data_IF_707094396687
#
_entry.id   IF_707094396687
#
_cell.length_a   1.000
_cell.length_b   1.000
_cell.length_c   1.000
_cell.angle_alpha   90.00
_cell.angle_beta   90.00
_cell.angle_gamma   90.00
#
_symmetry.space_group_name_H-M   'P 1'
#
loop_
_entity.id
_entity.type
_entity.pdbx_description
1 polymer ?
#
# COMPACT_ATOMS: atom_id res chain seq x y z
N UNK A 1 15.00 -12.80 -5.14
CA UNK A 1 13.89 -13.34 -4.33
C UNK A 1 12.96 -14.02 -4.33
N UNK A 2 12.76 -14.91 -4.63
CA UNK A 2 11.40 -15.75 -4.87
C UNK A 2 10.58 -15.37 -3.95
N UNK A 3 9.57 -14.51 -4.29
CA UNK A 3 8.55 -14.46 -3.31
C UNK A 3 8.00 -15.20 -2.03
N UNK A 4 8.37 -15.93 -1.25
CA UNK A 4 7.98 -16.77 -0.57
C UNK A 4 6.80 -16.16 0.43
N UNK A 5 5.70 -17.15 1.15
CA UNK A 5 4.47 -16.66 1.37
C UNK A 5 4.69 -15.96 2.15
N UNK A 6 5.69 -15.87 3.26
CA UNK A 6 6.02 -14.84 4.28
C UNK A 6 6.20 -13.52 3.61
N UNK A 7 7.26 -13.37 2.47
CA UNK A 7 7.58 -11.88 1.85
C UNK A 7 6.80 -11.42 1.02
N UNK A 8 5.20 -11.66 0.98
CA UNK A 8 4.23 -12.15 0.38
C UNK A 8 3.12 -10.92 0.98
N UNK A 9 3.34 -11.65 2.35
CA UNK A 9 2.06 -11.06 3.34
C UNK A 9 3.12 -9.71 4.29
N UNK A 10 4.27 -9.62 3.85
CA UNK A 10 5.22 -7.87 4.89
C UNK A 10 4.40 -6.81 4.18
N UNK A 11 4.24 -6.09 4.98
CA UNK A 11 3.43 -4.97 5.01
C UNK A 11 3.89 -4.06 3.75
N UNK A 12 3.00 -3.03 3.10
CA UNK A 12 3.44 -2.49 1.73
C UNK A 12 2.67 -1.64 1.44
N UNK A 13 2.91 0.06 1.90
CA UNK A 13 1.60 0.45 1.47
C UNK A 13 2.20 1.08 -0.28
N UNK A 14 1.47 0.64 -0.79
CA UNK A 14 1.63 0.69 -2.45
C UNK A 14 0.60 1.41 -2.84
N UNK A 15 -0.32 2.17 -2.00
CA UNK A 15 -1.57 2.96 -2.39
C UNK A 15 -1.29 5.18 -2.16
N UNK A 16 0.35 5.43 -2.04
CA UNK A 16 0.51 6.68 -1.79
C UNK A 16 1.01 7.18 -3.20
N UNK A 17 0.47 8.39 -3.29
CA UNK A 17 0.50 9.32 -4.02
C UNK A 17 2.46 9.62 -4.25
N UNK A 18 2.32 9.70 -5.59
CA UNK A 18 3.75 10.07 -5.82
C UNK A 18 4.97 8.84 -5.52
N UNK A 19 4.26 7.39 -5.70
CA UNK A 19 5.40 6.13 -4.93
C UNK A 19 6.12 6.26 -5.30
N UNK A 20 6.38 6.42 -7.04
CA UNK A 20 7.64 6.23 -7.67
C UNK A 20 8.86 7.38 -6.87
N UNK A 21 8.48 8.34 -6.36
CA UNK A 21 9.43 9.76 -6.33
C UNK A 21 9.83 9.17 -4.94
N UNK A 22 9.10 7.79 -4.01
CA UNK A 22 9.31 7.91 -2.43
C UNK A 22 9.57 6.58 -2.61
N UNK A 23 9.77 5.35 -3.37
CA UNK A 23 9.52 4.16 -2.83
C UNK A 23 11.22 4.08 -2.53
N UNK A 24 12.00 4.36 -2.54
CA UNK A 24 13.94 4.37 -2.52
C UNK A 24 13.31 4.24 -0.65
N UNK A 25 12.80 4.92 -0.18
CA UNK A 25 12.49 5.11 1.02
C UNK A 25 11.46 3.81 2.32
N UNK A 26 10.83 3.14 1.28
CA UNK A 26 10.21 1.87 1.46
C UNK A 26 11.15 0.26 1.77
N UNK A 27 10.40 -0.57 2.68
CA UNK A 27 11.47 -1.60 2.63
C UNK A 27 11.85 -2.35 1.10
N UNK A 28 12.70 -2.62 1.31
CA UNK A 28 13.45 -4.08 0.38
C UNK A 28 12.35 -4.61 -0.63
N UNK A 29 11.25 -5.60 0.46
CA UNK A 29 10.54 -6.07 -0.43
C UNK A 29 9.36 -5.01 -1.59
N UNK A 30 9.24 -4.12 -0.88
CA UNK A 30 8.41 -3.22 -1.87
C UNK A 30 9.12 -2.14 -3.24
N UNK A 31 10.32 -2.08 -2.86
CA UNK A 31 11.26 -2.02 -3.79
C UNK A 31 11.31 -2.67 -4.87
N UNK A 32 11.69 -4.27 -4.49
CA UNK A 32 11.78 -5.17 -5.52
C UNK A 32 10.40 -5.96 -5.93
N UNK A 33 9.50 -5.11 -5.35
CA UNK A 33 7.94 -5.70 -6.08
C UNK A 33 7.97 -4.58 -7.54
N UNK A 34 8.02 -3.33 -6.74
CA UNK A 34 7.68 -2.11 -7.81
C UNK A 34 8.16 -2.35 -8.94
N UNK A 35 9.59 -2.92 -9.02
CA UNK A 35 10.37 -2.97 -9.71
C UNK A 35 10.07 -4.33 -10.85
N UNK A 36 9.31 -5.69 -10.11
CA UNK A 36 8.89 -6.83 -10.92
C UNK A 36 7.80 -6.75 -11.13
N UNK A 37 6.84 -5.63 -11.07
CA UNK A 37 5.65 -5.64 -11.36
C UNK A 37 4.99 -6.08 -12.37
N UNK A 38 5.18 -5.86 -13.41
CA UNK A 38 5.44 -6.07 -14.82
C UNK A 38 5.94 -7.36 -15.58
N UNK A 39 6.53 -7.93 -14.72
CA UNK A 39 7.51 -9.34 -15.36
C UNK A 39 6.47 -10.29 -15.31
N UNK A 40 5.86 -10.89 -14.48
CA UNK A 40 4.47 -11.98 -14.60
C UNK A 40 2.91 -11.48 -14.02
N UNK A 41 2.34 -12.01 -14.24
CA UNK A 41 1.08 -12.03 -13.71
C UNK A 41 0.58 -12.21 -12.45
N UNK A 42 1.13 -13.20 -11.63
CA UNK A 42 1.46 -13.45 -10.44
C UNK A 42 1.86 -12.60 -9.46
N UNK A 43 3.09 -11.73 -9.85
CA UNK A 43 3.80 -10.49 -9.57
C UNK A 43 3.08 -9.54 -9.63
N UNK A 44 1.69 -8.82 -10.62
CA UNK A 44 1.00 -8.02 -11.25
C UNK A 44 -0.40 -8.15 -10.25
N UNK A 45 -0.36 -9.52 -9.55
CA UNK A 45 -1.70 -9.85 -8.62
C UNK A 45 -1.05 -9.44 -7.46
N UNK A 46 -0.11 -9.52 -6.80
CA UNK A 46 0.96 -9.31 -5.81
C UNK A 46 0.96 -7.58 -5.54
N UNK A 47 1.20 -7.27 -6.29
CA UNK A 47 1.08 -5.49 -6.27
C UNK A 47 -0.18 -5.28 -6.40
N UNK A 48 -0.95 -5.56 -7.37
CA UNK A 48 -2.36 -5.18 -6.60
C UNK A 48 -3.06 -5.17 -5.28
N UNK A 49 -2.57 -6.69 -4.73
CA UNK A 49 -3.01 -7.11 -3.77
C UNK A 49 -2.40 -5.93 -1.98
N UNK A 50 -0.95 -5.69 -2.43
CA UNK A 50 -0.54 -4.44 -1.94
C UNK A 50 -1.25 -2.80 -2.03
N UNK A 51 -1.48 -2.98 -3.05
CA UNK A 51 -2.31 -1.25 -2.99
C UNK A 51 -3.66 -1.44 -2.54
N UNK A 52 -4.28 -2.59 -2.58
CA UNK A 52 -5.43 -2.98 -1.84
C UNK A 52 -5.21 -3.06 -0.29
N UNK A 53 -4.50 -3.37 0.51
CA UNK A 53 -4.11 -3.46 1.44
C UNK A 53 -3.34 -2.24 2.08
N UNK A 54 -2.60 -1.47 1.48
CA UNK A 54 -2.75 -0.06 1.49
C UNK A 54 -3.56 0.72 1.41
N UNK A 55 -4.56 1.13 0.78
CA UNK A 55 -5.75 1.73 0.44
C UNK A 55 -6.76 1.45 1.98
N UNK A 56 -7.38 0.24 2.30
CA UNK A 56 -7.52 -0.22 3.40
C UNK A 56 -7.52 -0.37 4.66
N UNK A 57 -6.46 -0.81 4.83
CA UNK A 57 -5.59 -0.47 6.20
C UNK A 57 -4.49 0.60 6.27
N UNK A 58 -4.33 1.33 5.20
CA UNK A 58 -3.56 2.61 5.46
C UNK A 58 -4.52 4.02 5.27
N UNK A 59 -4.53 4.41 3.93
CA UNK A 59 -5.16 6.23 4.15
C UNK A 59 -6.49 5.83 4.21
N UNK A 60 -7.58 4.54 3.88
CA UNK A 60 -8.48 4.45 3.86
C UNK A 60 -8.94 4.24 5.36
N UNK A 61 -8.64 3.71 6.16
CA UNK A 61 -8.42 3.07 7.73
C UNK A 61 -8.16 4.32 8.41
N UNK A 62 -7.02 5.38 8.04
CA UNK A 62 -7.26 6.48 8.70
C UNK A 62 -8.02 7.87 8.66
N UNK A 63 -8.64 7.90 7.54
CA UNK A 63 -9.61 8.19 6.95
C UNK A 63 -10.97 8.38 7.85
N UNK A 64 -11.47 6.89 8.09
CA UNK A 64 -12.09 6.76 8.99
C UNK A 64 -12.50 7.17 10.38
N UNK A 65 -11.03 6.80 11.09
CA UNK A 65 -10.59 6.96 12.31
C UNK A 65 -10.75 8.70 12.56
N UNK A 66 -10.14 9.45 11.71
CA UNK A 66 -10.46 10.67 11.51
C UNK A 66 -11.97 11.28 11.88
N UNK A 67 -12.82 10.92 10.78
CA UNK A 67 -14.12 11.08 10.38
C UNK A 67 -14.86 10.63 11.89
N UNK A 68 -14.21 9.45 12.52
CA UNK A 68 -15.02 9.28 13.69
C UNK A 68 -14.76 10.38 15.27
N UNK A 69 -13.34 10.62 14.88
CA UNK A 69 -12.65 11.47 15.77
C UNK A 69 -12.54 12.72 16.20
N UNK A 70 -12.57 13.37 14.82
CA UNK A 70 -12.51 14.93 14.21
C UNK A 70 -13.47 15.67 14.73
N UNK A 71 -13.83 16.86 15.85
CA UNK A 71 -15.28 17.25 15.67
C UNK A 71 -15.77 18.27 14.53
N UNK A 72 -17.12 17.85 14.30
CA UNK A 72 -17.41 18.33 12.84
C UNK A 72 -18.13 19.33 13.53
N UNK A 73 -18.13 20.39 12.95
CA UNK A 73 -19.08 21.34 13.18
C UNK A 73 -20.53 21.55 12.04
N UNK A 74 -21.55 21.31 11.96
CA UNK A 74 -22.47 21.06 11.36
C UNK A 74 -22.97 22.90 10.93
N UNK A 75 -22.64 23.41 10.63
CA UNK A 75 -23.13 24.60 10.14
C UNK A 75 -24.20 24.75 9.36
N UNK A 76 -25.27 24.58 10.54
CA UNK A 76 -26.78 25.17 10.37
C UNK A 76 -27.06 26.23 9.37
#
# INVERSE_FOLDING_TARGET
IPYDFHTAHMPCDMDVHHLLRIIDTFPNQCIWMINNRFAHENYYRIFKLYQLEGHFFGQYAERLRRYEVDPHYFLY
#
